data_IF_004436949215
#
_entry.id   IF_004436949215
#
_cell.length_a   1.000
_cell.length_b   1.000
_cell.length_c   1.000
_cell.angle_alpha   90.00
_cell.angle_beta   90.00
_cell.angle_gamma   90.00
#
_symmetry.space_group_name_H-M   'P 1'
#
loop_
_entity.id
_entity.type
_entity.pdbx_description
1 polymer ?
#
# COMPACT_ATOMS: atom_id res chain seq x y z
N UNK A 1 6.31 -22.63 4.52
CA UNK A 1 5.15 -21.81 5.50
C UNK A 1 5.54 -21.69 6.82
N UNK A 2 5.15 -23.21 7.38
CA UNK A 2 4.78 -23.70 9.04
C UNK A 2 6.30 -23.16 9.62
N UNK A 3 7.13 -23.52 9.16
CA UNK A 3 8.40 -22.63 9.75
C UNK A 3 8.96 -21.37 10.00
N UNK A 4 8.36 -20.57 9.05
CA UNK A 4 8.58 -19.44 9.38
C UNK A 4 7.56 -18.42 10.63
N UNK A 5 6.30 -18.70 10.08
CA UNK A 5 5.42 -18.37 11.31
C UNK A 5 5.98 -19.13 13.10
N UNK A 6 6.98 -20.07 12.89
CA UNK A 6 7.38 -20.56 14.24
C UNK A 6 7.89 -19.30 14.62
N UNK A 7 8.73 -18.65 13.77
CA UNK A 7 9.38 -17.37 14.52
C UNK A 7 8.15 -15.97 15.07
N UNK A 8 8.67 -16.25 16.36
CA UNK A 8 6.86 -15.11 16.95
C UNK A 8 7.68 -13.44 16.38
N UNK A 9 8.74 -13.06 16.28
CA UNK A 9 8.93 -11.85 15.70
C UNK A 9 8.24 -11.97 13.77
N UNK A 10 7.97 -13.07 13.44
CA UNK A 10 7.34 -12.95 11.99
C UNK A 10 6.08 -13.09 11.73
N UNK A 11 5.55 -14.34 13.23
CA UNK A 11 4.38 -14.27 13.46
C UNK A 11 3.42 -12.60 13.58
N UNK A 12 4.29 -11.89 14.54
CA UNK A 12 3.48 -11.07 14.47
C UNK A 12 3.24 -9.53 13.45
N UNK A 13 4.07 -9.60 12.87
CA UNK A 13 5.02 -9.08 11.41
C UNK A 13 3.60 -9.55 10.60
N UNK A 14 2.67 -10.72 9.84
CA UNK A 14 2.62 -11.46 9.20
C UNK A 14 0.53 -11.22 10.03
N UNK A 15 0.62 -11.59 11.02
CA UNK A 15 -0.72 -11.02 11.79
C UNK A 15 -1.33 -9.49 11.52
N UNK A 16 -0.10 -8.21 11.87
CA UNK A 16 -0.35 -7.07 11.67
C UNK A 16 -0.61 -6.32 10.23
N UNK A 17 -0.22 -7.49 9.53
CA UNK A 17 0.09 -7.09 7.68
C UNK A 17 -0.91 -7.21 7.16
N UNK A 18 -2.00 -8.52 7.47
CA UNK A 18 -3.23 -9.20 7.35
C UNK A 18 -3.86 -8.13 7.78
N UNK A 19 -3.88 -7.90 9.12
CA UNK A 19 -5.12 -6.81 9.67
C UNK A 19 -5.03 -5.45 8.99
N UNK A 20 -3.95 -5.10 8.36
CA UNK A 20 -4.04 -3.58 7.89
C UNK A 20 -4.82 -3.99 6.50
N UNK A 21 -4.28 -5.36 5.33
CA UNK A 21 -4.52 -5.42 4.33
C UNK A 21 -6.07 -5.05 4.12
N UNK A 22 -6.76 -5.51 5.10
CA UNK A 22 -7.86 -5.97 5.24
C UNK A 22 -8.60 -4.36 5.84
N UNK A 23 -7.98 -3.67 6.10
CA UNK A 23 -8.20 -2.05 6.60
C UNK A 23 -7.92 -1.42 5.24
N UNK A 24 -6.94 -1.58 4.67
CA UNK A 24 -6.83 -1.20 2.91
C UNK A 24 -7.99 -1.12 2.02
N UNK A 25 -8.16 -2.91 2.27
CA UNK A 25 -9.57 -2.83 1.07
C UNK A 25 -10.74 -2.09 1.43
N UNK A 26 -11.04 -2.54 2.66
CA UNK A 26 -12.49 -1.83 3.40
C UNK A 26 -12.17 -0.16 3.19
N UNK A 27 -11.13 0.73 3.62
CA UNK A 27 -10.70 1.69 3.16
C UNK A 27 -10.88 2.36 1.43
N UNK A 28 -10.50 1.65 0.20
CA UNK A 28 -10.35 2.12 -0.88
C UNK A 28 -11.80 1.65 -1.00
N UNK A 29 -13.19 0.56 -0.42
CA UNK A 29 -14.36 0.46 -0.65
C UNK A 29 -14.72 1.27 -0.68
N UNK A 30 -15.13 2.07 0.68
CA UNK A 30 -15.75 3.43 1.56
C UNK A 30 -15.08 4.25 0.42
N UNK A 31 -14.07 4.54 0.31
CA UNK A 31 -13.79 6.10 -0.54
C UNK A 31 -14.39 5.73 -2.06
N UNK A 32 -14.11 4.50 -3.06
CA UNK A 32 -14.62 4.22 -3.85
C UNK A 32 -16.33 4.25 -4.29
N UNK A 33 -16.96 4.18 -2.90
CA UNK A 33 -18.76 3.89 -2.99
C UNK A 33 -18.79 5.70 -2.62
N UNK A 34 -18.13 6.25 -1.93
CA UNK A 34 -18.50 7.44 -1.10
C UNK A 34 -18.02 8.61 -2.68
N UNK A 35 -17.39 8.15 -3.83
CA UNK A 35 -17.30 9.19 -4.71
C UNK A 35 -18.50 9.03 -5.63
N UNK A 36 -18.30 7.45 -5.86
CA UNK A 36 -19.97 7.09 -6.29
C UNK A 36 -21.20 7.76 -5.89
N UNK A 37 -21.35 7.63 -5.00
CA UNK A 37 -22.49 8.20 -4.25
C UNK A 37 -22.39 9.97 -4.43
N UNK A 38 -21.37 10.71 -4.40
CA UNK A 38 -21.10 12.12 -4.77
C UNK A 38 -21.08 12.45 -6.00
N UNK A 39 -21.24 11.84 -6.63
CA UNK A 39 -21.07 12.04 -8.21
C UNK A 39 -22.08 11.70 -9.53
N UNK A 40 -22.41 10.88 -9.06
CA UNK A 40 -22.90 9.45 -9.52
C UNK A 40 -22.59 9.28 -10.96
N UNK A 41 -20.87 8.71 -10.95
CA UNK A 41 -20.65 8.76 -11.76
C UNK A 41 -19.13 7.17 -11.94
N UNK A 42 -18.92 6.31 -12.48
CA UNK A 42 -17.92 5.63 -12.59
C UNK A 42 -17.09 6.16 -12.83
N UNK A 43 -16.84 7.52 -13.33
CA UNK A 43 -15.29 7.71 -13.81
C UNK A 43 -14.26 8.06 -12.48
N UNK A 44 -15.26 8.76 -11.39
CA UNK A 44 -14.98 9.49 -10.32
C UNK A 44 -14.27 7.91 -9.45
N UNK A 45 -14.94 6.97 -9.40
CA UNK A 45 -14.61 5.68 -9.04
C UNK A 45 -13.12 5.11 -9.86
N UNK A 46 -13.33 5.55 -11.26
CA UNK A 46 -12.15 4.81 -11.84
C UNK A 46 -10.76 5.55 -11.90
N UNK A 47 -10.95 7.14 -11.58
CA UNK A 47 -9.85 8.07 -11.33
C UNK A 47 -9.17 7.87 -9.75
N UNK A 48 -9.68 7.53 -8.99
CA UNK A 48 -9.63 6.98 -7.63
C UNK A 48 -8.63 5.92 -8.18
N UNK A 49 -9.42 4.38 -8.29
CA UNK A 49 -8.32 3.48 -8.62
C UNK A 49 -7.04 3.73 -9.76
N UNK A 50 -6.91 4.63 -10.81
CA UNK A 50 -6.02 4.87 -10.95
C UNK A 50 -5.23 5.72 -10.10
N UNK A 51 -5.27 7.06 -9.58
CA UNK A 51 -4.86 7.26 -8.62
C UNK A 51 -3.76 6.24 -7.92
N UNK A 52 -4.47 5.30 -7.12
CA UNK A 52 -3.83 4.48 -6.34
C UNK A 52 -2.54 3.48 -7.23
N UNK A 53 -3.16 2.94 -8.41
CA UNK A 53 -1.86 1.81 -8.94
C UNK A 53 -1.16 2.69 -10.23
N UNK A 54 -1.31 3.80 -10.22
CA UNK A 54 -0.16 4.43 -11.16
C UNK A 54 0.91 4.80 -10.74
N UNK A 55 1.15 4.77 -9.38
CA UNK A 55 2.48 5.39 -8.32
C UNK A 55 3.24 4.42 -8.17
N UNK A 56 2.50 3.01 -8.30
CA UNK A 56 3.15 1.76 -8.09
C UNK A 56 3.63 1.19 -9.29
N UNK A 57 2.88 1.58 -10.27
CA UNK A 57 3.71 0.75 -12.16
C UNK A 57 4.71 1.44 -12.91
N UNK A 58 4.85 3.48 -11.95
CA UNK A 58 5.64 4.10 -12.46
C UNK A 58 6.80 4.27 -11.71
N UNK A 59 6.52 3.63 -10.26
CA UNK A 59 7.80 3.79 -9.47
C UNK A 59 7.97 2.61 -8.77
N UNK A 60 7.85 1.23 -8.97
CA UNK A 60 8.38 -0.01 -8.72
C UNK A 60 9.34 -0.51 -9.49
N UNK A 61 9.46 0.06 -10.51
CA UNK A 61 10.40 -0.42 -11.20
C UNK A 61 11.86 0.50 -11.54
N UNK A 62 11.71 1.33 -10.97
CA UNK A 62 12.82 2.53 -10.79
C UNK A 62 13.25 1.95 -9.40
N UNK A 63 12.17 1.69 -8.45
CA UNK A 63 12.61 1.49 -7.10
C UNK A 63 13.13 0.13 -6.33
N UNK A 64 13.13 -0.65 -7.32
CA UNK A 64 13.65 -1.78 -6.84
C UNK A 64 15.52 -1.81 -7.12
N UNK A 65 15.75 -1.52 -8.27
CA UNK A 65 17.69 -1.05 -8.03
C UNK A 65 17.72 0.14 -7.03
N UNK A 66 17.14 1.28 -7.03
CA UNK A 66 17.72 1.88 -5.89
C UNK A 66 17.12 1.85 -4.46
N UNK A 67 16.43 0.87 -4.16
CA UNK A 67 16.09 0.53 -2.59
C UNK A 67 17.54 -0.41 -2.03
N UNK A 68 18.34 -1.64 -3.52
CA UNK A 68 19.27 -2.27 -3.20
C UNK A 68 20.26 -1.80 -2.97
N UNK A 69 20.16 -0.13 -3.06
CA UNK A 69 22.04 0.08 -3.07
C UNK A 69 21.56 1.34 -1.98
N UNK A 70 20.78 1.38 -1.34
CA UNK A 70 20.43 2.44 -0.60
C UNK A 70 20.25 2.24 0.80
N UNK A 71 20.72 3.10 1.76
CA UNK A 71 20.96 2.28 3.29
C UNK A 71 19.30 2.29 3.58
N UNK A 72 19.02 0.79 4.27
CA UNK A 72 17.50 0.80 4.43
C UNK A 72 16.73 1.82 5.51
N UNK A 73 17.50 2.50 6.13
CA UNK A 73 16.76 3.28 7.66
C UNK A 73 16.39 4.14 6.47
N UNK A 74 17.38 5.51 5.72
CA UNK A 74 16.89 6.53 5.00
C UNK A 74 16.16 5.92 4.07
N UNK A 75 16.16 5.13 3.52
CA UNK A 75 14.91 5.04 2.11
C UNK A 75 13.45 5.04 3.19
N UNK A 76 13.39 4.44 4.42
CA UNK A 76 12.03 4.01 4.94
C UNK A 76 11.84 5.56 6.09
N UNK A 77 12.70 6.47 6.00
CA UNK A 77 12.64 7.77 6.66
C UNK A 77 11.95 8.96 5.17
N UNK A 78 12.74 8.16 4.33
CA UNK A 78 12.10 9.21 3.22
C UNK A 78 10.91 9.40 2.57
N UNK A 79 10.89 7.85 2.81
CA UNK A 79 9.32 7.10 2.54
C UNK A 79 8.43 7.59 3.25
N UNK A 80 8.33 7.59 4.37
CA UNK A 80 7.25 8.35 5.47
C UNK A 80 7.29 9.59 5.50
N UNK A 81 8.16 10.40 4.91
CA UNK A 81 8.56 11.86 4.98
C UNK A 81 7.61 12.22 3.68
N UNK A 82 7.48 11.58 2.46
CA UNK A 82 6.41 11.66 1.46
C UNK A 82 5.24 11.44 1.50
N UNK A 83 4.77 10.64 2.40
CA UNK A 83 3.23 9.70 3.05
C UNK A 83 3.04 10.64 3.88
N UNK A 84 3.37 11.75 4.33
CA UNK A 84 3.06 13.43 5.04
C UNK A 84 2.35 14.31 4.15
#
# INVERSE_FOLDING_TARGET
MRSVLARPGYRRLFAARTVSQVGDIAQFTTIALLIYELTGSGIGVSGVALAEIAPVLLLAPLAGPLVDRLPRVQVMLAADMVRL
#
